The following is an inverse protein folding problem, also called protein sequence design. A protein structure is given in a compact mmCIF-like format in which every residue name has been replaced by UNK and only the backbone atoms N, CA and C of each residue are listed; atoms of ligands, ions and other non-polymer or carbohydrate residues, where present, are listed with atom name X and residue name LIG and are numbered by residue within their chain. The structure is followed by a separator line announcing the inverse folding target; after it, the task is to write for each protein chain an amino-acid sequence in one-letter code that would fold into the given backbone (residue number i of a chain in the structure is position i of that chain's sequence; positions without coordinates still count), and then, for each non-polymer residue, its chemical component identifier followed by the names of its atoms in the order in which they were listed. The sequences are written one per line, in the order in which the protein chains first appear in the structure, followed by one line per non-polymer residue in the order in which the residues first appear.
data_IF_349139644830
#
_entry.id   IF_349139644830
#
_cell.length_a   1.000
_cell.length_b   1.000
_cell.length_c   1.000
_cell.angle_alpha   90.00
_cell.angle_beta   90.00
_cell.angle_gamma   90.00
#
_symmetry.space_group_name_H-M   'P 1'
#
loop_
_entity.id
_entity.type
_entity.pdbx_description
1 polymer ?
#
# COMPACT_ATOMS: atom_id res chain seq x y z
N UNK A 1 2.65 9.42 9.82
CA UNK A 1 2.67 7.79 10.19
C UNK A 1 3.05 7.47 8.78
N UNK A 2 4.08 6.91 8.91
CA UNK A 2 4.38 6.19 7.17
C UNK A 2 4.70 4.52 7.12
N UNK A 3 4.03 4.01 6.26
CA UNK A 3 4.28 2.45 6.46
C UNK A 3 5.39 1.73 5.58
N UNK A 4 5.89 0.81 6.18
CA UNK A 4 6.82 -0.07 5.38
C UNK A 4 6.10 -1.06 4.20
N UNK A 5 7.16 -0.62 3.48
CA UNK A 5 6.48 -1.81 2.07
C UNK A 5 7.44 -2.91 1.92
N UNK A 6 8.17 -3.10 3.30
CA UNK A 6 9.35 -4.78 3.25
C UNK A 6 7.74 -5.90 3.12
N UNK A 7 6.71 -5.55 4.02
CA UNK A 7 6.41 -6.95 3.78
C UNK A 7 5.26 -6.74 2.51
N UNK A 8 4.95 -5.68 1.91
CA UNK A 8 4.92 -5.80 0.32
C UNK A 8 5.37 -5.58 -1.12
N UNK A 9 6.44 -6.65 -0.86
CA UNK A 9 7.85 -6.65 -1.43
C UNK A 9 8.50 -8.30 -1.21
N UNK A 10 8.52 -8.74 -2.20
CA UNK A 10 9.53 -10.40 -2.08
C UNK A 10 10.76 -10.15 -2.26
N UNK A 11 11.64 -8.98 -2.35
CA UNK A 11 12.77 -8.13 -2.50
C UNK A 11 12.82 -8.11 -0.89
N UNK A 12 11.84 -8.14 -0.09
CA UNK A 12 12.71 -7.70 1.72
C UNK A 12 12.91 -6.54 2.02
N UNK A 13 12.72 -5.12 0.74
CA UNK A 13 13.59 -3.82 0.71
C UNK A 13 12.61 -2.66 1.58
N UNK A 14 13.18 -2.48 2.45
CA UNK A 14 12.17 -1.67 4.00
C UNK A 14 12.41 -0.31 3.04
N UNK A 15 11.31 0.28 2.98
CA UNK A 15 11.11 1.49 2.00
C UNK A 15 9.35 2.10 2.73
N UNK A 16 9.31 3.39 3.02
CA UNK A 16 8.05 3.69 3.23
C UNK A 16 7.28 4.26 2.17
N UNK A 17 6.02 4.24 2.25
CA UNK A 17 4.84 4.57 1.80
C UNK A 17 3.97 5.79 2.41
N UNK A 18 3.72 6.86 2.08
CA UNK A 18 2.67 8.10 2.92
C UNK A 18 1.39 7.55 3.36
N UNK A 19 0.67 6.42 1.93
CA UNK A 19 -0.54 5.97 1.94
C UNK A 19 -0.09 4.43 1.65
N UNK A 20 -0.73 3.48 2.19
CA UNK A 20 -1.05 2.02 1.49
C UNK A 20 -2.53 2.01 1.66
N UNK A 21 -3.18 1.28 0.63
CA UNK A 21 -4.43 0.97 1.01
C UNK A 21 -5.49 -0.31 -0.33
N UNK A 22 -5.52 -0.89 0.70
CA UNK A 22 -6.38 -2.42 0.04
C UNK A 22 -7.33 -2.27 -0.67
N UNK A 23 -7.71 -1.98 -2.00
CA UNK A 23 -9.06 -2.34 -2.23
C UNK A 23 -9.46 -3.73 -2.23
N UNK A 24 -11.10 -4.05 -2.26
CA UNK A 24 -11.01 -5.40 -2.19
C UNK A 24 -12.06 -5.34 -3.12
N UNK A 25 -12.94 -4.08 -3.87
CA UNK A 25 -14.06 -3.44 -5.08
C UNK A 25 -12.90 -2.86 -5.42
N UNK A 26 -13.96 -2.41 -6.96
CA UNK A 26 -13.92 -1.47 -7.89
C UNK A 26 -14.03 0.24 -7.52
N UNK A 27 -15.71 0.28 -6.01
CA UNK A 27 -15.74 1.39 -5.21
C UNK A 27 -14.21 1.55 -4.55
N UNK A 28 -13.87 0.86 -4.05
CA UNK A 28 -13.17 1.39 -3.14
C UNK A 28 -11.50 1.79 -3.55
N UNK A 29 -11.13 1.11 -5.25
CA UNK A 29 -10.49 1.98 -5.46
C UNK A 29 -10.66 2.98 -6.17
N UNK A 30 -11.86 2.82 -7.12
CA UNK A 30 -11.64 4.46 -7.39
C UNK A 30 -12.06 5.54 -6.62
N UNK A 31 -12.27 5.49 -4.94
CA UNK A 31 -12.45 6.38 -3.88
C UNK A 31 -10.66 6.69 -3.04
N UNK A 32 -10.26 5.87 -3.78
CA UNK A 32 -8.46 6.19 -3.20
C UNK A 32 -7.92 6.56 -4.18
N UNK A 33 -8.61 6.84 -5.01
CA UNK A 33 -7.56 7.64 -6.62
C UNK A 33 -7.87 8.97 -6.53
#
# INVERSE_FOLDING_TARGET
MTHSLKPWNTFGIDHCAKHIVCAENEQQLLSAW
#
